data_IF_593163113708
#
_entry.id   IF_593163113708
#
_cell.length_a   1.000
_cell.length_b   1.000
_cell.length_c   1.000
_cell.angle_alpha   90.00
_cell.angle_beta   90.00
_cell.angle_gamma   90.00
#
_symmetry.space_group_name_H-M   'P 1'
#
loop_
_entity.id
_entity.type
_entity.pdbx_description
1 polymer ?
#
# COMPACT_ATOMS: atom_id res chain seq x y z
N UNK A 1 5.08 -32.84 -0.79
CA UNK A 1 4.86 -32.35 -1.61
C UNK A 1 5.14 -30.72 -1.09
N UNK A 2 5.56 -30.01 -1.98
CA UNK A 2 5.67 -28.45 -2.36
C UNK A 2 5.36 -27.74 -3.19
N UNK A 3 5.35 -26.65 -2.41
CA UNK A 3 4.55 -25.43 -3.51
C UNK A 3 5.59 -23.77 -3.32
N UNK A 4 5.44 -23.36 -4.46
CA UNK A 4 5.95 -22.08 -3.81
C UNK A 4 5.44 -20.71 -3.16
N UNK A 5 6.07 -20.66 -2.35
CA UNK A 5 5.34 -19.99 -0.99
C UNK A 5 5.55 -18.19 -0.99
N UNK A 6 5.00 -17.34 -0.47
CA UNK A 6 4.87 -16.03 0.68
C UNK A 6 5.05 -15.37 -0.87
N UNK A 7 6.25 -14.44 -0.63
CA UNK A 7 6.42 -12.93 -1.65
C UNK A 7 6.59 -13.32 -3.11
N UNK A 8 7.32 -15.62 -3.20
CA UNK A 8 7.40 -15.65 -4.41
C UNK A 8 5.84 -15.93 -5.48
N UNK A 9 4.85 -16.56 -4.12
CA UNK A 9 3.84 -17.34 -5.11
C UNK A 9 3.29 -15.73 -5.03
N UNK A 10 2.64 -14.49 -4.02
CA UNK A 10 2.11 -13.23 -4.50
C UNK A 10 2.89 -13.01 -6.03
N UNK A 11 3.91 -13.04 -5.84
CA UNK A 11 4.89 -12.27 -7.66
C UNK A 11 4.30 -13.35 -8.81
N UNK A 12 3.83 -14.47 -8.95
CA UNK A 12 3.10 -15.34 -9.64
C UNK A 12 1.86 -14.79 -10.00
N UNK A 13 1.04 -14.45 -9.14
CA UNK A 13 -0.32 -13.66 -8.74
C UNK A 13 -0.54 -12.07 -9.18
N UNK A 14 0.95 -11.69 -9.68
CA UNK A 14 0.95 -10.42 -10.00
C UNK A 14 1.23 -8.86 -9.20
N UNK A 15 1.50 -9.71 -7.80
CA UNK A 15 1.83 -8.57 -6.83
C UNK A 15 3.48 -8.59 -6.90
N UNK A 16 3.32 -7.21 -7.27
CA UNK A 16 5.03 -6.65 -7.26
C UNK A 16 5.25 -6.12 -5.98
N UNK A 17 5.64 -6.97 -4.67
CA UNK A 17 6.29 -6.60 -3.89
C UNK A 17 7.65 -7.41 -3.44
N UNK A 18 8.54 -6.71 -2.56
CA UNK A 18 9.72 -7.63 -1.85
C UNK A 18 10.71 -7.40 -3.16
N UNK A 19 11.67 -8.20 -2.88
CA UNK A 19 12.64 -8.91 -3.12
C UNK A 19 12.75 -10.63 -4.22
N UNK A 20 12.92 -10.21 -5.42
CA UNK A 20 12.74 -11.43 -6.04
C UNK A 20 13.54 -12.65 -5.83
N UNK A 21 14.70 -12.31 -4.99
CA UNK A 21 15.27 -13.73 -4.32
C UNK A 21 15.40 -13.04 -2.68
N UNK A 22 15.98 -13.92 -2.25
CA UNK A 22 15.26 -15.54 -2.53
C UNK A 22 14.26 -16.28 -2.67
N UNK A 23 13.89 -16.78 -3.65
CA UNK A 23 12.96 -17.92 -4.28
C UNK A 23 12.85 -18.83 -2.62
N UNK A 24 10.88 -18.37 -2.31
CA UNK A 24 10.33 -18.86 -1.36
C UNK A 24 9.50 -20.76 -1.71
N UNK A 25 9.14 -21.43 -0.62
CA UNK A 25 9.06 -22.12 -1.17
C UNK A 25 8.47 -23.05 0.15
N UNK A 26 7.10 -23.95 0.22
CA UNK A 26 6.47 -24.77 1.39
C UNK A 26 6.57 -26.02 1.14
N UNK A 27 7.10 -26.82 1.92
CA UNK A 27 7.29 -28.14 1.75
C UNK A 27 6.34 -29.00 3.21
N UNK A 28 5.98 -29.92 2.77
CA UNK A 28 5.71 -31.01 4.04
C UNK A 28 6.65 -32.58 4.04
N UNK A 29 7.92 -32.48 3.35
CA UNK A 29 8.75 -33.23 3.02
C UNK A 29 9.87 -32.87 4.38
N UNK A 30 10.78 -33.79 4.70
CA UNK A 30 11.31 -33.59 5.73
C UNK A 30 13.03 -32.59 4.51
N UNK A 31 12.99 -31.62 3.97
CA UNK A 31 14.34 -31.81 2.63
C UNK A 31 14.31 -30.21 3.38
N UNK A 32 15.57 -30.01 2.57
CA UNK A 32 16.39 -28.71 2.70
C UNK A 32 17.30 -28.14 1.63
N UNK A 33 17.03 -26.90 1.31
CA UNK A 33 18.11 -26.44 -0.08
C UNK A 33 19.07 -25.98 0.66
N UNK A 34 20.52 -26.30 -0.19
CA UNK A 34 21.89 -25.61 0.11
C UNK A 34 22.20 -24.39 -0.62
N UNK A 35 21.20 -23.98 -1.50
CA UNK A 35 21.29 -23.00 -2.67
C UNK A 35 20.86 -22.04 -1.52
N UNK A 36 22.02 -20.92 -2.04
CA UNK A 36 21.48 -19.39 -1.42
C UNK A 36 20.12 -18.85 -1.79
N UNK A 37 19.67 -19.21 -3.15
CA UNK A 37 18.86 -18.37 -3.62
C UNK A 37 17.26 -19.17 -3.03
N UNK A 38 17.89 -20.38 -2.50
CA UNK A 38 16.23 -20.61 -2.24
C UNK A 38 16.09 -20.68 -0.45
N UNK A 39 14.69 -20.40 -0.46
CA UNK A 39 14.39 -20.38 0.68
C UNK A 39 13.00 -21.62 0.98
N UNK A 40 13.79 -22.63 2.01
CA UNK A 40 12.26 -23.68 2.15
C UNK A 40 11.72 -23.67 3.83
N UNK A 41 10.24 -23.33 3.67
CA UNK A 41 9.78 -23.84 4.54
C UNK A 41 8.94 -24.77 5.26
N UNK A 42 9.13 -25.89 6.10
CA UNK A 42 8.28 -26.93 6.14
C UNK A 42 7.13 -26.50 7.44
N UNK A 43 6.13 -27.12 6.47
CA UNK A 43 4.62 -27.71 7.48
C UNK A 43 4.48 -29.09 7.82
N UNK A 44 3.33 -29.19 8.47
CA UNK A 44 3.08 -30.39 8.67
C UNK A 44 1.58 -30.29 7.40
N UNK A 45 0.78 -29.55 6.93
CA UNK A 45 0.27 -29.60 6.11
C UNK A 45 0.18 -28.72 5.39
N UNK A 46 0.39 -29.01 3.64
CA UNK A 46 0.60 -27.85 2.87
C UNK A 46 -0.76 -26.75 2.88
N UNK A 47 -0.47 -25.47 2.93
CA UNK A 47 -1.28 -24.58 2.73
C UNK A 47 -2.53 -25.15 0.98
N UNK A 48 -3.41 -24.79 1.42
CA UNK A 48 -3.97 -24.52 0.13
C UNK A 48 -3.62 -23.74 -1.36
N UNK A 49 -3.22 -24.67 -2.43
CA UNK A 49 -2.61 -24.03 -3.57
C UNK A 49 -2.82 -24.63 -5.20
N UNK A 50 -2.65 -24.49 -5.66
CA UNK A 50 -3.00 -24.64 -7.30
C UNK A 50 -1.60 -24.72 -7.97
N UNK A 51 -1.47 -25.47 -9.03
CA UNK A 51 -0.52 -25.80 -10.16
C UNK A 51 0.56 -25.84 -8.99
N UNK A 52 1.06 -26.23 -7.85
CA UNK A 52 2.53 -26.10 -7.11
C UNK A 52 2.65 -24.33 -6.35
N UNK A 53 1.23 -23.26 -6.67
CA UNK A 53 1.43 -22.37 -6.13
C UNK A 53 0.51 -21.76 -4.83
N UNK A 54 0.79 -21.78 -3.39
CA UNK A 54 0.11 -21.11 -3.07
C UNK A 54 -0.96 -19.99 -3.47
N UNK A 55 -2.24 -20.33 -2.76
CA UNK A 55 -3.32 -19.32 -3.16
C UNK A 55 -3.08 -17.98 -2.82
N UNK A 56 -3.84 -16.70 -3.23
CA UNK A 56 -3.18 -15.78 -2.72
C UNK A 56 -3.43 -15.12 -1.45
N UNK A 57 -4.45 -15.78 -0.96
CA UNK A 57 -4.67 -15.55 0.85
C UNK A 57 -3.70 -15.92 1.37
N UNK A 58 -3.17 -17.55 1.38
CA UNK A 58 -2.01 -18.47 2.30
C UNK A 58 -0.97 -17.75 1.82
N UNK A 59 -0.73 -17.42 0.34
CA UNK A 59 0.75 -16.34 0.24
C UNK A 59 0.93 -15.48 1.01
N UNK A 60 0.04 -14.26 1.18
CA UNK A 60 -0.05 -13.22 1.64
C UNK A 60 0.43 -13.48 2.95
N UNK A 61 0.00 -14.63 3.70
CA UNK A 61 0.15 -14.96 5.26
C UNK A 61 1.19 -15.16 5.49
N UNK A 62 1.88 -15.95 4.45
CA UNK A 62 3.53 -16.34 4.58
C UNK A 62 4.15 -15.17 4.21
N UNK A 63 3.85 -13.93 3.06
CA UNK A 63 5.22 -13.30 3.20
C UNK A 63 5.32 -12.64 4.11
N UNK A 64 4.36 -12.45 5.00
CA UNK A 64 4.77 -11.80 6.42
C UNK A 64 6.22 -11.92 7.16
N UNK A 65 6.72 -13.13 6.64
CA UNK A 65 8.36 -13.03 7.27
C UNK A 65 8.98 -12.50 6.34
N UNK A 66 8.84 -12.05 5.21
CA UNK A 66 9.75 -11.38 4.04
C UNK A 66 8.88 -9.90 3.97
N UNK A 67 7.93 -9.50 4.30
CA UNK A 67 7.94 -7.99 4.12
C UNK A 67 7.50 -7.21 5.11
N UNK A 68 7.99 -6.48 5.17
CA UNK A 68 7.70 -5.33 6.48
C UNK A 68 5.65 -4.84 6.34
N UNK A 69 5.59 -3.94 7.49
CA UNK A 69 4.06 -3.56 7.37
C UNK A 69 3.57 -2.88 6.17
N UNK A 70 4.43 -2.02 5.08
CA UNK A 70 4.04 -1.28 4.12
C UNK A 70 3.26 -2.30 3.03
N UNK A 71 4.85 -3.34 2.96
CA UNK A 71 4.60 -4.49 2.18
C UNK A 71 3.39 -5.25 2.22
N UNK A 72 3.34 -5.36 3.29
CA UNK A 72 2.19 -6.35 3.42
C UNK A 72 0.96 -5.83 3.29
N UNK A 73 0.71 -4.73 3.39
CA UNK A 73 -0.62 -3.71 3.34
C UNK A 73 -0.44 -3.36 1.86
N UNK A 74 0.35 -3.23 1.24
CA UNK A 74 0.51 -2.94 -0.74
C UNK A 74 -0.04 -4.40 -0.93
N UNK A 75 0.53 -5.17 -0.20
CA UNK A 75 0.23 -6.90 -1.25
C UNK A 75 -1.41 -6.57 -0.44
N UNK A 76 -1.74 -6.72 0.16
CA UNK A 76 -3.07 -6.78 0.68
C UNK A 76 -4.14 -6.07 -0.28
N UNK A 77 -3.99 -4.89 -0.10
CA UNK A 77 -4.57 -4.19 -0.76
C UNK A 77 -4.84 -4.09 -2.32
N UNK A 78 -3.64 -4.58 -3.02
CA UNK A 78 -3.27 -5.40 -4.76
C UNK A 78 -4.31 -6.47 -4.84
N UNK A 79 -4.54 -7.79 -4.07
CA UNK A 79 -4.95 -8.55 -4.16
C UNK A 79 -6.67 -8.38 -3.67
N UNK A 80 -6.90 -7.17 -3.88
CA UNK A 80 -8.42 -6.83 -3.10
C UNK A 80 -8.85 -6.32 -4.87
N UNK A 81 -8.28 -5.42 -4.92
CA UNK A 81 -8.02 -4.34 -6.30
C UNK A 81 -8.29 -5.49 -7.16
N UNK A 82 -7.28 -6.66 -7.80
CA UNK A 82 -7.34 -7.61 -8.81
C UNK A 82 -8.11 -8.24 -8.44
N UNK A 83 -9.47 -8.56 -7.06
CA UNK A 83 -10.78 -9.31 -7.15
C UNK A 83 -10.12 -10.99 -6.81
N UNK A 84 -9.20 -10.83 -6.24
CA UNK A 84 -8.29 -12.53 -5.87
C UNK A 84 -8.93 -12.71 -4.10
N UNK A 85 -9.55 -11.78 -3.87
CA UNK A 85 -9.64 -11.59 -2.46
C UNK A 85 -10.78 -10.57 -2.37
N UNK A 86 -11.17 -10.30 -0.94
CA UNK A 86 -12.87 -9.58 -0.51
C UNK A 86 -11.48 -9.21 0.72
N UNK A 87 -11.96 -7.39 0.75
CA UNK A 87 -11.02 -6.76 2.09
C UNK A 87 -11.14 -7.57 3.40
N UNK A 88 -12.12 -8.31 3.33
CA UNK A 88 -13.21 -8.97 4.64
C UNK A 88 -12.38 -10.25 4.83
N UNK A 89 -12.12 -10.94 4.14
CA UNK A 89 -11.41 -11.97 3.66
C UNK A 89 -9.69 -11.54 4.18
N UNK A 90 -9.48 -10.69 3.50
CA UNK A 90 -7.44 -10.11 3.73
C UNK A 90 -7.26 -9.92 5.33
N UNK A 91 -8.49 -9.15 5.88
CA UNK A 91 -8.65 -8.69 7.30
C UNK A 91 -8.59 -10.18 8.34
N UNK A 92 -9.03 -11.13 8.24
CA UNK A 92 -9.43 -12.29 8.52
C UNK A 92 -8.14 -12.74 8.63
N UNK A 93 -7.92 -13.36 7.17
CA UNK A 93 -6.43 -14.43 7.10
C UNK A 93 -5.66 -13.68 8.01
N UNK A 94 -4.79 -12.28 8.11
CA UNK A 94 -3.99 -11.50 8.32
C UNK A 94 -4.04 -11.77 9.99
N UNK A 95 -5.33 -11.25 10.64
CA UNK A 95 -5.78 -11.47 12.15
C UNK A 95 -5.81 -12.55 12.69
N UNK A 96 -6.08 -13.65 11.76
CA UNK A 96 -5.69 -15.10 12.49
C UNK A 96 -4.43 -15.57 12.24
N UNK A 97 -3.42 -14.91 11.77
CA UNK A 97 -1.80 -15.42 11.56
C UNK A 97 -1.26 -15.33 12.83
N UNK A 98 -0.79 -17.23 13.20
CA UNK A 98 -0.14 -17.47 14.49
C UNK A 98 1.49 -17.68 14.15
N UNK A 99 2.33 -17.16 15.45
CA UNK A 99 3.57 -17.95 15.27
C UNK A 99 4.24 -16.97 15.14
N UNK A 100 5.71 -16.65 14.48
CA UNK A 100 6.39 -15.43 14.00
C UNK A 100 5.88 -14.95 12.99
N UNK A 101 6.19 -13.04 13.50
CA UNK A 101 5.76 -11.88 12.71
C UNK A 101 4.30 -11.96 12.59
N UNK A 102 3.33 -12.30 13.63
CA UNK A 102 1.61 -12.40 13.87
C UNK A 102 1.51 -10.90 14.16
N UNK A 103 2.03 -10.39 14.82
CA UNK A 103 1.91 -9.24 15.15
C UNK A 103 1.96 -7.91 14.07
N UNK A 104 2.89 -7.85 13.34
CA UNK A 104 3.18 -7.32 11.61
C UNK A 104 1.53 -7.87 11.13
N UNK A 105 1.36 -8.90 10.69
CA UNK A 105 0.29 -9.21 10.20
C UNK A 105 -1.15 -8.68 10.60
N UNK A 106 -1.53 -8.86 11.79
CA UNK A 106 -2.75 -8.52 12.59
C UNK A 106 -2.15 -6.81 12.50
N UNK A 107 -1.40 -5.80 12.62
CA UNK A 107 -1.35 -4.87 12.22
C UNK A 107 -1.82 -4.43 10.89
N UNK A 108 -0.93 -4.73 9.87
CA UNK A 108 -1.63 -5.00 8.18
C UNK A 108 -3.22 -4.87 8.61
N UNK A 109 -3.75 -6.35 8.73
CA UNK A 109 -5.19 -6.17 8.80
C UNK A 109 -5.92 -4.76 9.16
N UNK A 110 -5.59 -4.16 10.29
CA UNK A 110 -6.19 -2.89 10.54
C UNK A 110 -5.95 -2.12 9.51
N UNK A 111 -5.00 -1.94 8.58
CA UNK A 111 -4.70 -0.95 7.71
C UNK A 111 -4.85 -1.39 6.21
N UNK A 112 -5.17 -2.81 5.82
CA UNK A 112 -5.85 -2.78 4.58
C UNK A 112 -6.82 -2.03 4.39
N UNK A 113 -7.18 -1.66 2.76
CA UNK A 113 -8.50 -0.93 2.39
C UNK A 113 -8.64 -1.33 1.19
N UNK A 114 -9.89 -1.50 0.61
CA UNK A 114 -10.65 -1.25 -0.80
C UNK A 114 -9.96 0.36 -1.42
N UNK A 115 -9.94 -0.29 -2.86
CA UNK A 115 -10.11 1.15 -3.59
C UNK A 115 -8.45 2.25 -3.50
N UNK A 116 -7.72 1.37 -3.37
CA UNK A 116 -6.01 1.79 -3.63
C UNK A 116 -5.70 0.92 -5.43
N UNK A 117 -5.25 1.80 -6.16
CA UNK A 117 -4.90 1.44 -7.58
C UNK A 117 -3.67 0.76 -7.62
N UNK A 118 -2.70 1.46 -6.56
CA UNK A 118 -1.22 1.35 -7.29
C UNK A 118 -1.10 1.01 -5.78
N UNK A 119 0.29 0.78 -5.40
CA UNK A 119 1.19 0.71 -4.65
C UNK A 119 1.49 1.98 -3.66
N UNK A 120 1.99 2.93 -4.85
CA UNK A 120 2.13 4.06 -4.37
C UNK A 120 0.59 4.66 -3.63
N UNK A 121 -0.39 5.01 -4.00
CA UNK A 121 -1.36 5.05 -3.31
C UNK A 121 -1.57 4.47 -1.45
N UNK A 122 -1.37 3.38 -1.93
CA UNK A 122 -1.61 2.90 -0.85
C UNK A 122 -0.25 3.32 0.31
N UNK A 123 1.17 3.32 -0.09
CA UNK A 123 1.97 3.83 0.29
C UNK A 123 1.75 5.55 0.51
N UNK A 124 1.30 6.66 0.38
CA UNK A 124 0.92 8.00 0.37
C UNK A 124 -0.12 7.95 1.23
N UNK A 125 -1.32 7.00 1.12
CA UNK A 125 -2.07 6.75 1.86
C UNK A 125 -1.98 6.61 3.89
N UNK A 126 -1.07 5.15 3.92
CA UNK A 126 -0.28 4.81 4.73
C UNK A 126 0.81 6.29 5.63
N UNK A 127 1.56 6.91 5.16
CA UNK A 127 2.36 8.03 5.42
C UNK A 127 1.09 9.01 6.32
N UNK A 128 -0.02 8.99 5.47
CA UNK A 128 -0.55 10.19 6.29
C UNK A 128 -1.66 9.33 7.84
N UNK A 129 -1.82 8.05 7.55
CA UNK A 129 -2.79 7.49 8.35
C UNK A 129 -1.69 7.23 9.71
N UNK A 130 -0.39 6.27 9.54
CA UNK A 130 0.73 6.19 10.40
C UNK A 130 0.83 7.43 10.92
N UNK A 131 1.05 8.37 10.57
CA UNK A 131 1.46 10.29 11.32
C UNK A 131 0.26 10.72 11.84
N UNK A 132 -0.90 10.08 12.20
CA UNK A 132 -2.14 10.22 13.19
C UNK A 132 -3.19 11.47 12.10
N UNK A 133 -2.54 11.57 10.61
CA UNK A 133 -3.85 12.15 10.05
C UNK A 133 -5.24 11.39 9.63
N UNK A 134 -6.26 12.18 9.38
CA UNK A 134 -7.48 11.47 9.05
C UNK A 134 -7.47 10.46 7.73
N UNK A 135 -7.98 9.36 7.73
CA UNK A 135 -7.76 8.68 7.15
C UNK A 135 -8.32 9.38 5.75
N UNK A 136 -7.91 9.09 4.48
CA UNK A 136 -8.61 9.24 3.25
C UNK A 136 -9.70 8.02 2.92
N UNK A 137 -10.38 8.47 1.93
CA UNK A 137 -10.41 8.03 1.19
C UNK A 137 -10.12 7.69 -0.24
N UNK A 138 -10.24 6.45 -0.73
CA UNK A 138 -9.31 6.35 -1.99
C UNK A 138 -9.91 6.22 -3.84
N UNK A 139 -9.21 6.79 -4.50
CA UNK A 139 -10.21 6.70 -5.91
C UNK A 139 -11.18 7.36 -5.81
N UNK A 140 -11.84 8.42 -5.43
CA UNK A 140 -12.68 9.07 -5.48
C UNK A 140 -12.93 10.10 -6.95
N UNK A 141 -14.26 9.70 -7.60
CA UNK A 141 -14.93 10.44 -8.49
C UNK A 141 -15.47 11.84 -8.11
N UNK A 142 -14.79 13.05 -8.45
CA UNK A 142 -15.62 14.07 -8.22
C UNK A 142 -16.82 14.85 -8.98
N UNK A 143 -17.95 15.49 -8.92
CA UNK A 143 -18.80 15.57 -9.81
C UNK A 143 -19.61 16.70 -9.43
N UNK A 144 -20.45 17.20 -10.17
CA UNK A 144 -21.60 17.53 -10.03
C UNK A 144 -22.64 17.85 -10.90
N UNK A 145 -23.58 18.62 -10.46
CA UNK A 145 -25.30 18.36 -11.64
C UNK A 145 -24.63 18.55 -12.98
N UNK A 146 -23.30 19.08 -13.39
CA UNK A 146 -23.05 18.59 -14.67
C UNK A 146 -22.14 17.79 -15.33
N UNK A 147 -21.89 16.54 -14.23
CA UNK A 147 -20.99 15.78 -14.32
C UNK A 147 -19.90 15.40 -13.61
N UNK A 148 -19.30 14.49 -14.66
CA UNK A 148 -17.76 14.08 -13.64
C UNK A 148 -16.87 15.43 -14.15
N UNK A 149 -15.96 15.44 -12.96
CA UNK A 149 -14.96 16.32 -12.73
C UNK A 149 -13.09 15.94 -12.91
N UNK A 150 -13.28 15.36 -12.06
CA UNK A 150 -12.26 14.35 -11.91
C UNK A 150 -12.45 13.11 -10.93
N UNK A 151 -11.38 12.07 -10.72
CA UNK A 151 -10.73 11.31 -10.07
C UNK A 151 -9.50 11.68 -9.38
N UNK A 152 -9.87 11.60 -8.16
CA UNK A 152 -8.44 11.95 -6.94
C UNK A 152 -8.23 10.66 -6.34
N UNK A 153 -6.66 10.08 -6.14
CA UNK A 153 -6.10 9.47 -5.58
C UNK A 153 -6.66 9.19 -4.28
N UNK A 154 -6.45 10.47 -3.22
CA UNK A 154 -7.18 10.20 -1.77
C UNK A 154 -7.65 11.63 -1.44
N UNK A 155 -8.91 11.38 -0.93
CA UNK A 155 -9.69 12.66 -0.69
C UNK A 155 -10.03 12.76 0.64
N UNK A 156 -9.88 13.87 1.29
CA UNK A 156 -10.15 13.71 2.50
C UNK A 156 -11.82 14.94 2.50
N UNK A 157 -12.43 14.38 2.97
CA UNK A 157 -13.61 14.92 2.04
C UNK A 157 -14.78 16.30 2.86
N UNK A 158 -14.07 15.83 4.27
CA UNK A 158 -14.60 17.01 5.25
C UNK A 158 -14.11 18.06 5.18
N UNK A 159 -12.77 18.38 4.41
CA UNK A 159 -11.57 19.22 4.63
C UNK A 159 -11.38 19.81 2.82
N UNK A 160 -12.19 19.01 2.11
CA UNK A 160 -11.50 19.46 0.37
C UNK A 160 -10.45 19.43 0.32
N UNK A 161 -9.78 18.53 0.81
CA UNK A 161 -8.43 18.00 0.43
C UNK A 161 -8.11 17.13 -0.27
N UNK A 162 -7.22 16.67 -1.09
CA UNK A 162 -7.08 15.60 -1.88
C UNK A 162 -5.42 15.62 -2.16
N UNK A 163 -4.93 14.20 -2.00
CA UNK A 163 -3.42 14.10 -2.20
C UNK A 163 -3.34 13.29 -2.80
N UNK A 164 -2.29 13.41 -4.12
CA UNK A 164 -2.75 13.29 -5.76
C UNK A 164 -0.81 12.54 -6.00
N UNK A 165 -0.90 11.29 -6.54
CA UNK A 165 0.67 10.60 -6.49
C UNK A 165 0.70 11.14 -8.53
N UNK A 166 1.93 11.61 -8.28
CA UNK A 166 2.18 12.33 -9.63
C UNK A 166 3.43 10.95 -10.14
N UNK A 167 3.04 10.35 -10.75
CA UNK A 167 3.91 9.65 -11.57
C UNK A 167 5.09 9.61 -12.82
N UNK A 168 6.21 9.17 -12.97
CA UNK A 168 7.20 10.10 -13.80
C UNK A 168 6.85 10.27 -15.09
N UNK A 169 5.84 9.45 -16.05
CA UNK A 169 5.23 9.12 -17.12
C UNK A 169 5.07 10.77 -17.82
N UNK A 170 4.47 11.44 -16.98
CA UNK A 170 3.54 12.27 -17.85
C UNK A 170 4.26 13.91 -18.06
N UNK A 171 6.06 13.42 -17.91
CA UNK A 171 6.53 15.01 -18.30
C UNK A 171 7.27 15.39 -19.65
N UNK A 172 6.69 14.55 -20.64
CA UNK A 172 7.44 14.34 -22.05
C UNK A 172 6.57 15.13 -22.88
N UNK A 173 5.07 14.39 -22.72
CA UNK A 173 4.25 15.03 -23.72
C UNK A 173 3.55 16.39 -23.50
N UNK A 174 3.59 17.27 -24.42
CA UNK A 174 2.84 18.47 -24.49
C UNK A 174 1.46 18.36 -24.26
N UNK A 175 0.72 17.42 -25.32
CA UNK A 175 -0.83 17.18 -25.02
C UNK A 175 -1.05 16.85 -23.52
N UNK A 176 -0.52 16.20 -23.04
CA UNK A 176 -0.44 15.45 -21.63
C UNK A 176 -0.69 16.74 -20.67
N UNK A 177 0.71 17.45 -20.77
CA UNK A 177 0.72 18.32 -19.67
C UNK A 177 -0.87 19.12 -19.58
N UNK A 178 -1.38 20.05 -20.94
CA UNK A 178 -2.29 20.76 -20.94
C UNK A 178 -3.65 19.83 -20.68
N UNK A 179 -3.87 18.84 -20.73
CA UNK A 179 -4.77 17.66 -20.10
C UNK A 179 -5.07 17.76 -18.45
N UNK A 180 -3.54 17.63 -18.19
CA UNK A 180 -2.92 17.58 -16.73
C UNK A 180 -3.55 18.59 -15.72
N UNK A 181 -3.65 20.15 -16.67
CA UNK A 181 -3.59 21.56 -16.19
C UNK A 181 -5.17 21.62 -16.02
N UNK A 182 -5.74 21.20 -17.11
CA UNK A 182 -7.01 21.51 -17.03
C UNK A 182 -7.66 20.62 -16.10
N UNK A 183 -7.49 19.56 -15.97
CA UNK A 183 -7.68 18.62 -14.72
C UNK A 183 -7.65 19.52 -13.78
N UNK A 184 -6.49 19.49 -13.12
CA UNK A 184 -6.00 20.37 -11.72
C UNK A 184 -6.90 21.84 -11.80
N UNK A 185 -6.87 22.76 -12.36
CA UNK A 185 -8.10 23.17 -12.35
C UNK A 185 -9.45 23.07 -12.49
N UNK A 186 -9.81 22.56 -12.99
CA UNK A 186 -11.27 21.88 -12.57
C UNK A 186 -11.34 21.35 -11.58
N UNK A 187 -10.50 21.04 -10.79
CA UNK A 187 -10.57 20.42 -9.19
C UNK A 187 -10.51 21.53 -8.22
N UNK A 188 -9.58 22.49 -8.60
CA UNK A 188 -9.59 23.65 -7.64
C UNK A 188 -10.92 24.34 -8.01
N UNK A 189 -11.14 24.90 -9.07
CA UNK A 189 -12.34 25.50 -9.19
C UNK A 189 -13.60 24.87 -8.45
N UNK A 190 -13.82 23.61 -8.52
CA UNK A 190 -14.77 22.44 -7.53
C UNK A 190 -14.41 22.65 -6.38
N UNK A 191 -13.41 23.63 -5.70
CA UNK A 191 -12.84 23.89 -4.31
C UNK A 191 -12.40 22.94 -3.69
N UNK A 192 -11.92 21.97 -4.15
CA UNK A 192 -10.76 20.71 -3.97
C UNK A 192 -9.91 21.92 -3.51
N UNK A 193 -8.47 21.60 -2.60
CA UNK A 193 -7.04 21.74 -2.75
C UNK A 193 -6.31 20.50 -2.82
N UNK A 194 -5.82 20.15 -4.09
CA UNK A 194 -4.98 19.28 -4.39
C UNK A 194 -3.74 19.70 -4.14
N UNK A 195 -2.98 18.48 -3.02
CA UNK A 195 -1.35 18.28 -2.88
C UNK A 195 -0.68 17.17 -3.64
N UNK A 196 0.12 17.71 -4.40
CA UNK A 196 0.73 17.24 -5.49
C UNK A 196 1.87 16.46 -4.95
N UNK A 197 1.84 14.74 -5.14
CA UNK A 197 3.33 14.11 -4.44
C UNK A 197 3.68 13.41 -5.36
N UNK A 198 5.10 14.34 -5.73
CA UNK A 198 6.01 13.64 -6.80
C UNK A 198 6.88 12.32 -5.91
N UNK A 199 7.55 11.58 -7.02
CA UNK A 199 8.45 10.24 -6.18
C UNK A 199 9.64 11.09 -6.00
N UNK A 200 9.99 12.55 -6.22
CA UNK A 200 11.07 13.13 -5.68
C UNK A 200 11.03 13.95 -4.02
N UNK A 201 9.55 13.91 -4.03
CA UNK A 201 9.30 14.47 -2.78
C UNK A 201 9.17 13.31 -1.53
N UNK A 202 8.84 12.22 -1.92
CA UNK A 202 9.20 10.83 -0.93
C UNK A 202 10.28 10.28 -0.49
N UNK A 203 11.28 11.20 -1.23
CA UNK A 203 12.69 10.92 -0.41
C UNK A 203 12.73 12.08 0.87
N UNK A 204 11.87 13.21 1.64
CA UNK A 204 11.29 13.72 2.46
C UNK A 204 10.16 13.29 2.87
N UNK A 205 10.09 12.11 3.58
CA UNK A 205 8.44 11.52 3.77
C UNK A 205 7.84 12.41 4.78
N UNK A 206 8.31 13.27 5.56
CA UNK A 206 7.65 14.03 6.80
C UNK A 206 7.28 15.21 6.23
N UNK A 207 8.17 15.63 5.29
CA UNK A 207 8.23 17.21 4.45
C UNK A 207 6.34 16.96 3.54
N UNK A 208 6.02 15.56 3.14
CA UNK A 208 4.92 15.78 2.46
C UNK A 208 3.95 15.59 3.14
N UNK A 209 4.22 14.86 4.55
CA UNK A 209 2.88 14.73 5.66
C UNK A 209 2.85 16.27 5.74
N UNK A 210 3.58 17.22 6.31
CA UNK A 210 3.52 18.34 6.81
C UNK A 210 2.76 19.08 5.55
N UNK A 211 3.14 19.09 4.74
CA UNK A 211 1.97 20.19 3.62
C UNK A 211 0.52 19.20 3.41
N UNK A 212 0.25 18.50 3.69
CA UNK A 212 -0.98 17.49 4.00
C UNK A 212 -1.63 17.90 5.11
N UNK A 213 -0.89 18.37 5.65
CA UNK A 213 -1.49 18.65 7.53
C UNK A 213 -1.55 20.57 7.05
N UNK A 214 -0.90 21.10 6.40
CA UNK A 214 -0.90 22.66 6.29
C UNK A 214 -2.14 22.53 5.38
N UNK A 215 -2.22 21.92 4.72
CA UNK A 215 -3.61 21.92 3.59
C UNK A 215 -4.75 21.68 4.42
N UNK A 216 -5.17 20.64 5.26
CA UNK A 216 -6.10 20.26 6.18
C UNK A 216 -6.40 21.67 7.10
N UNK A 217 -5.30 21.97 7.91
CA UNK A 217 -5.59 23.08 8.71
C UNK A 217 -5.94 24.51 8.26
N UNK A 218 -5.38 24.77 6.87
CA UNK A 218 -5.55 25.94 5.86
C UNK A 218 -7.49 25.89 5.70
N UNK A 219 -8.15 24.66 5.43
CA UNK A 219 -9.52 24.37 5.44
C UNK A 219 -10.12 23.70 6.31
N UNK A 220 -9.78 24.15 7.73
CA UNK A 220 -10.47 24.07 9.18
C UNK A 220 -10.19 23.06 9.80
N UNK A 221 -8.92 21.87 9.62
CA UNK A 221 -9.03 21.21 10.63
C UNK A 221 -7.92 21.74 11.74
N UNK A 222 -9.04 21.61 13.01
CA UNK A 222 -8.41 21.31 14.55
C UNK A 222 -8.08 19.77 15.19
N UNK A 223 -7.58 19.11 14.47
CA UNK A 223 -7.21 17.82 15.15
C UNK A 223 -6.13 17.86 15.19
N UNK A 224 -5.43 16.75 15.69
CA UNK A 224 -3.57 16.34 16.55
C UNK A 224 -2.65 17.29 15.28
N UNK A 225 -1.71 17.78 15.58
CA UNK A 225 -0.33 17.80 14.43
C UNK A 225 0.08 16.14 14.55
N UNK A 226 0.52 16.12 13.44
CA UNK A 226 1.31 14.96 12.90
C UNK A 226 2.28 14.43 14.01
N UNK A 227 2.35 13.03 14.07
CA UNK A 227 3.47 12.05 15.04
C UNK A 227 4.10 11.39 14.10
N UNK A 228 5.73 10.99 14.31
CA UNK A 228 6.35 10.43 13.79
C UNK A 228 6.51 9.50 14.58
N UNK A 229 6.14 8.83 14.98
CA UNK A 229 6.34 6.95 16.18
C UNK A 229 7.05 6.42 15.21
N UNK A 230 7.62 5.78 16.59
CA UNK A 230 8.21 4.32 15.96
C UNK A 230 7.49 3.86 14.50
N UNK A 231 6.52 3.35 14.77
CA UNK A 231 6.34 2.42 13.22
C UNK A 231 6.16 3.18 12.20
N UNK A 232 5.98 4.41 12.15
CA UNK A 232 6.26 5.53 11.13
C UNK A 232 7.70 5.66 10.65
N UNK A 233 8.16 5.71 11.55
CA UNK A 233 9.49 5.60 11.12
C UNK A 233 10.46 4.27 10.92
N UNK A 234 9.52 3.54 11.03
CA UNK A 234 10.39 2.00 10.85
C UNK A 234 9.81 1.75 9.27
N UNK A 235 9.15 2.74 8.58
CA UNK A 235 8.19 2.29 7.31
C UNK A 235 8.29 3.22 6.49
N UNK A 236 9.06 4.46 6.60
CA UNK A 236 9.37 5.68 5.65
C UNK A 236 10.61 6.25 6.10
N UNK A 237 11.57 5.95 7.04
CA UNK A 237 13.04 5.94 7.53
C UNK A 237 13.95 5.20 7.85
N UNK A 238 14.16 3.95 7.62
CA UNK A 238 14.17 2.67 8.14
C UNK A 238 15.68 3.64 8.01
N UNK A 239 16.43 4.19 7.73
CA UNK A 239 18.03 4.42 7.52
C UNK A 239 17.90 5.17 9.05
N UNK A 240 17.27 5.63 9.21
CA UNK A 240 17.54 6.27 10.61
C UNK A 240 17.82 5.30 11.67
N UNK A 241 17.26 4.17 12.08
CA UNK A 241 17.52 3.18 12.66
C UNK A 241 19.16 2.31 12.85
N UNK A 242 20.23 3.06 12.14
CA UNK A 242 21.46 2.59 11.54
C UNK A 242 22.53 3.76 11.95
N UNK A 243 21.82 4.50 12.71
CA UNK A 243 22.59 5.58 13.46
C UNK A 243 22.78 5.45 15.00
#
# INVERSE_FOLDING_TARGET
MSAVDGVSALRLWGVEVGTERPYRYVTTAKHHSTRPEVRVRRTSQLPPCQHSVLLPLPALVAARRDLDLLGLVVAGDWLIRAGWTTLSEVQAALAAAEGRDCRRARRAAELVREGSESPRETRLRLLMVLAGLPEPECNVELGDERGFIARVDLYLRAWRVAGEYEGDQHRTDPDTYGKDLRRYERIVAFGVLPVRVAKAHLKRPRDVVMRIYDALVSRGYNGPSPVFGPEWCDAFEPWRRST
#
